data_IF_249824807050
#
_entry.id   IF_249824807050
#
_cell.length_a   1.000
_cell.length_b   1.000
_cell.length_c   1.000
_cell.angle_alpha   90.00
_cell.angle_beta   90.00
_cell.angle_gamma   90.00
#
_symmetry.space_group_name_H-M   'P 1'
#
loop_
_entity.id
_entity.type
_entity.pdbx_description
1 polymer ?
#
# COMPACT_ATOMS: atom_id res chain seq x y z
N UNK A 1 -8.85 -9.01 9.24
CA UNK A 1 -8.51 -7.76 8.62
C UNK A 1 -9.41 -6.94 8.35
N UNK A 2 -9.97 -5.66 8.77
CA UNK A 2 -10.88 -5.10 7.94
C UNK A 2 -10.02 -3.62 7.32
N UNK A 3 -9.56 -2.99 6.24
CA UNK A 3 -8.78 -2.35 5.62
C UNK A 3 -9.95 -1.16 5.68
N UNK A 4 -9.74 0.24 6.38
CA UNK A 4 -10.21 1.64 6.05
C UNK A 4 -8.91 2.52 5.57
N UNK A 5 -9.32 3.80 5.37
CA UNK A 5 -8.37 4.59 4.61
C UNK A 5 -7.66 4.72 5.27
N UNK A 6 -7.31 4.93 7.14
CA UNK A 6 -6.52 5.79 8.15
C UNK A 6 -5.12 4.45 8.02
N UNK A 7 -5.21 3.22 7.74
CA UNK A 7 -4.16 2.24 7.99
C UNK A 7 -3.71 2.49 6.11
N UNK A 8 -4.49 2.60 5.01
CA UNK A 8 -3.33 3.18 3.73
C UNK A 8 -2.57 4.22 3.88
N UNK A 9 -3.27 4.96 4.54
CA UNK A 9 -2.37 6.31 5.53
C UNK A 9 -1.35 6.45 6.01
N UNK A 10 -1.44 5.23 7.01
CA UNK A 10 -0.35 4.69 8.06
C UNK A 10 0.85 4.26 7.55
N UNK A 11 0.35 3.23 6.40
CA UNK A 11 1.64 2.85 5.15
C UNK A 11 1.89 3.98 4.75
N UNK A 12 1.61 4.78 3.87
CA UNK A 12 2.57 6.29 3.32
C UNK A 12 3.37 6.68 4.31
N UNK A 13 2.75 6.86 5.43
CA UNK A 13 3.49 7.46 6.48
C UNK A 13 4.70 6.59 6.77
N UNK A 14 4.88 5.83 6.78
CA UNK A 14 5.62 4.76 6.94
C UNK A 14 7.02 4.65 6.09
N UNK A 15 6.49 4.12 4.61
CA UNK A 15 7.24 4.51 3.52
C UNK A 15 8.12 5.69 3.71
N UNK A 16 7.21 6.88 3.49
CA UNK A 16 7.69 7.99 3.52
C UNK A 16 8.93 8.42 4.56
N UNK A 17 8.46 8.10 5.85
CA UNK A 17 9.72 7.92 7.05
C UNK A 17 10.49 7.65 6.59
N UNK A 18 11.09 5.94 5.81
CA UNK A 18 11.97 5.03 5.70
C UNK A 18 12.78 5.77 4.47
N UNK A 19 12.22 6.48 3.37
CA UNK A 19 12.81 7.07 2.52
C UNK A 19 13.61 7.86 3.05
N UNK A 20 13.05 9.02 3.90
CA UNK A 20 14.18 9.92 4.19
C UNK A 20 15.06 9.63 5.48
N UNK A 21 14.52 8.52 6.46
CA UNK A 21 15.53 7.93 7.49
C UNK A 21 16.64 7.09 7.16
N UNK A 22 16.21 6.46 6.42
CA UNK A 22 16.54 5.06 6.04
C UNK A 22 16.58 4.32 4.52
N UNK A 23 17.04 5.12 3.94
CA UNK A 23 17.01 4.72 2.50
C UNK A 23 17.48 3.51 2.04
N UNK A 24 18.39 3.54 2.66
CA UNK A 24 19.14 1.76 2.78
C UNK A 24 18.59 1.01 2.99
N UNK A 25 17.59 0.68 3.68
CA UNK A 25 16.49 -0.29 3.77
C UNK A 25 15.71 -0.37 2.64
N UNK A 26 15.77 0.57 1.77
CA UNK A 26 15.03 0.77 0.43
C UNK A 26 15.21 0.22 -0.91
N UNK A 27 15.14 -0.87 -1.68
CA UNK A 27 15.12 -1.23 -2.74
C UNK A 27 15.22 -0.24 -3.84
N UNK A 28 15.51 0.25 -4.72
CA UNK A 28 15.44 1.50 -6.18
C UNK A 28 14.07 1.11 -6.49
N UNK A 29 13.47 -0.07 -6.32
CA UNK A 29 11.65 -0.31 -6.86
C UNK A 29 11.35 -1.16 -5.47
N UNK A 30 9.84 -0.20 -5.09
CA UNK A 30 9.34 -0.64 -4.46
C UNK A 30 7.78 -0.78 -4.50
N UNK A 31 6.95 -2.42 -3.93
CA UNK A 31 5.86 -2.31 -4.15
C UNK A 31 5.04 -2.20 -2.66
N UNK A 32 4.15 -0.74 -2.61
CA UNK A 32 3.20 -1.23 -1.78
C UNK A 32 2.28 -1.91 -1.29
N UNK A 33 1.78 -3.10 -0.16
CA UNK A 33 1.30 -3.93 -0.23
C UNK A 33 0.40 -3.86 0.35
N UNK A 34 -1.00 -4.12 0.89
CA UNK A 34 -1.41 -4.72 2.24
C UNK A 34 -2.44 -5.78 1.38
N UNK A 35 -2.26 -6.77 2.63
CA UNK A 35 -3.30 -8.09 2.51
C UNK A 35 -4.48 -8.10 3.58
N UNK A 36 -5.49 -8.33 3.21
CA UNK A 36 -7.05 -7.68 4.15
C UNK A 36 -7.76 -8.42 3.58
N UNK A 37 -8.75 -9.11 4.50
CA UNK A 37 -9.74 -9.69 4.46
C UNK A 37 -11.51 -9.17 3.72
N UNK A 38 -11.23 -7.91 4.39
CA UNK A 38 -12.40 -7.28 3.63
C UNK A 38 -11.78 -5.60 3.35
N UNK A 39 -12.03 -4.67 2.71
CA UNK A 39 -11.99 -3.63 2.54
C UNK A 39 -13.09 -2.81 2.18
N UNK A 40 -13.23 -1.74 2.65
CA UNK A 40 -14.41 -0.88 2.34
C UNK A 40 -13.80 0.05 1.28
N UNK A 41 -15.37 0.44 0.45
CA UNK A 41 -15.07 0.91 -1.16
C UNK A 41 -14.03 2.05 -1.16
N UNK A 42 -14.17 3.18 -0.26
CA UNK A 42 -12.85 4.27 -0.12
C UNK A 42 -11.73 4.03 0.09
N UNK A 43 -11.33 2.97 0.78
CA UNK A 43 -10.21 2.27 0.96
C UNK A 43 -9.72 1.83 -0.86
N UNK A 44 -10.07 1.22 -1.23
CA UNK A 44 -10.52 0.65 -2.37
C UNK A 44 -9.80 1.81 -3.48
N UNK A 45 -10.80 2.66 -3.79
CA UNK A 45 -10.65 4.03 -4.41
C UNK A 45 -8.86 4.61 -4.02
N UNK A 46 -8.84 5.05 -2.99
CA UNK A 46 -7.54 5.57 -1.89
C UNK A 46 -6.31 5.00 -2.72
N UNK A 47 -6.57 3.18 -2.29
CA UNK A 47 -5.15 2.46 -2.61
C UNK A 47 -5.25 2.51 -4.15
N UNK A 48 -6.00 2.63 -5.01
CA UNK A 48 -5.64 2.46 -6.47
C UNK A 48 -5.34 3.81 -6.99
N UNK A 49 -5.65 5.22 -6.58
CA UNK A 49 -4.96 6.22 -6.40
C UNK A 49 -3.52 6.78 -6.13
N UNK A 50 -3.23 5.75 -5.22
CA UNK A 50 -1.78 6.02 -4.41
C UNK A 50 -0.77 4.65 -5.18
N UNK A 51 -1.18 3.94 -6.21
CA UNK A 51 -0.83 2.84 -6.29
C UNK A 51 -0.20 1.42 -5.53
N UNK A 52 -1.20 1.38 -4.27
CA UNK A 52 -1.28 0.56 -3.31
C UNK A 52 -1.71 -0.93 -3.82
N UNK A 53 -1.22 -2.16 -3.90
CA UNK A 53 -1.89 -3.28 -4.53
C UNK A 53 -2.59 -3.44 -2.98
N UNK A 54 -3.53 -3.75 -3.09
CA UNK A 54 -4.52 -4.76 -2.15
C UNK A 54 -5.05 -6.00 -2.78
N UNK A 55 -4.39 -6.83 -1.67
CA UNK A 55 -5.31 -8.39 -2.39
C UNK A 55 -5.75 -8.92 -1.04
N UNK A 56 -6.50 -9.69 -1.16
CA UNK A 56 -7.21 -11.00 -0.35
C UNK A 56 -6.65 -12.08 -0.73
N UNK A 57 -6.95 -13.41 -0.10
CA UNK A 57 -6.94 -15.05 -0.73
C UNK A 57 -7.46 -15.30 -2.01
N UNK A 58 -8.83 -14.54 -2.15
CA UNK A 58 -9.27 -14.62 -3.51
C UNK A 58 -8.53 -14.28 -4.71
N UNK A 59 -7.71 -13.69 -4.76
CA UNK A 59 -7.30 -12.24 -5.47
C UNK A 59 -7.08 -11.37 -5.53
N UNK A 60 -6.91 -10.36 -6.10
CA UNK A 60 -6.86 -8.59 -6.18
C UNK A 60 -8.01 -8.01 -6.29
N UNK A 61 -7.79 -6.92 -5.05
CA UNK A 61 -9.06 -5.95 -5.07
C UNK A 61 -8.52 -5.03 -6.01
N UNK A 62 -6.77 -4.68 -6.23
CA UNK A 62 -6.05 -3.25 -6.92
C UNK A 62 -5.14 -3.79 -7.72
N UNK A 63 -4.54 -3.38 -8.76
CA UNK A 63 -3.80 -3.27 -9.29
C UNK A 63 -2.49 -3.41 -8.38
N UNK A 64 -1.42 -4.20 -8.92
CA UNK A 64 -0.13 -4.23 -8.41
C UNK A 64 0.92 -3.46 -9.23
N UNK A 65 1.36 -2.27 -8.53
CA UNK A 65 2.39 -1.03 -8.76
C UNK A 65 3.35 -1.43 -8.69
N UNK A 66 4.34 -0.86 -9.13
CA UNK A 66 5.71 -0.56 -9.09
C UNK A 66 6.57 0.43 -8.84
N UNK A 67 6.79 1.79 -7.94
CA UNK A 67 7.21 2.90 -7.59
C UNK A 67 8.95 2.45 -7.95
N UNK A 68 9.29 3.17 -8.52
CA UNK A 68 11.03 3.73 -8.54
C UNK A 68 11.29 4.89 -7.48
N UNK A 69 11.77 4.61 -6.66
CA UNK A 69 12.53 5.67 -5.47
C UNK A 69 13.40 6.94 -5.80
#
# INVERSE_FOLDING_TARGET
VRLGVKLLDELERKVDYMRSARPDLLRPRLIKVVYADYAVPSALEKAKERGIWVLKWSGDLTPRVVHAL
#
